data_IF_912555865197
#
_entry.id   IF_912555865197
#
_cell.length_a   1.000
_cell.length_b   1.000
_cell.length_c   1.000
_cell.angle_alpha   90.00
_cell.angle_beta   90.00
_cell.angle_gamma   90.00
#
_symmetry.space_group_name_H-M   'P 1'
#
loop_
_entity.id
_entity.type
_entity.pdbx_description
1 polymer ?
#
# COMPACT_ATOMS: atom_id res chain seq x y z
N UNK A 1 -25.07 -13.22 0.10
CA UNK A 1 -24.93 -12.17 0.28
C UNK A 1 -23.80 -11.88 0.90
N UNK A 2 -22.60 -11.78 0.01
CA UNK A 2 -21.25 -11.46 1.18
C UNK A 2 -21.04 -9.97 1.33
N UNK A 3 -20.71 -9.48 2.56
CA UNK A 3 -20.62 -8.51 2.62
C UNK A 3 -19.51 -7.94 3.69
N UNK A 4 -18.32 -6.73 3.04
CA UNK A 4 -17.49 -6.91 3.88
C UNK A 4 -17.88 -5.14 4.57
N UNK A 5 -17.06 -5.71 5.92
CA UNK A 5 -16.94 -4.51 6.76
C UNK A 5 -15.68 -3.43 6.28
N UNK A 6 -15.59 -2.04 5.98
CA UNK A 6 -14.01 -2.06 5.87
C UNK A 6 -14.26 -1.25 7.40
N UNK A 7 -12.61 -1.08 7.37
CA UNK A 7 -12.23 0.00 8.12
C UNK A 7 -11.16 0.74 7.39
N UNK A 8 -12.02 1.91 7.85
CA UNK A 8 -10.24 2.85 6.83
C UNK A 8 -8.97 2.74 8.37
N UNK A 9 -7.49 2.22 7.40
CA UNK A 9 -6.92 2.08 8.59
C UNK A 9 -5.68 3.04 8.02
N UNK A 10 -5.39 4.02 8.58
CA UNK A 10 -4.56 5.20 7.93
C UNK A 10 -5.61 5.92 7.16
N UNK A 11 -5.79 7.65 6.97
CA UNK A 11 -6.20 8.21 6.05
C UNK A 11 -5.98 8.12 4.85
N UNK A 12 -6.25 9.17 4.23
CA UNK A 12 -6.35 9.25 2.74
C UNK A 12 -4.55 9.99 2.78
N UNK A 13 -4.01 9.64 2.33
CA UNK A 13 -2.66 10.79 1.86
C UNK A 13 -2.43 11.68 1.00
N UNK A 14 -2.39 12.48 0.68
CA UNK A 14 -2.63 13.90 -0.33
C UNK A 14 -0.68 13.98 -1.02
N UNK A 15 -1.00 14.57 -2.25
CA UNK A 15 0.23 14.77 -2.49
C UNK A 15 1.48 15.42 -1.55
N UNK A 16 0.23 16.76 -1.54
CA UNK A 16 1.14 17.55 -0.57
C UNK A 16 2.21 16.74 0.44
N UNK A 17 1.57 16.07 1.07
CA UNK A 17 2.46 15.09 2.14
C UNK A 17 3.92 14.56 1.79
N UNK A 18 3.79 14.30 0.34
CA UNK A 18 5.01 13.58 -0.16
C UNK A 18 6.18 14.67 -0.73
N UNK A 19 5.61 15.93 -0.66
CA UNK A 19 6.79 16.54 -1.34
C UNK A 19 7.84 17.44 -0.36
N UNK A 20 9.07 17.00 -0.82
CA UNK A 20 10.13 17.30 -0.28
C UNK A 20 10.32 16.03 1.14
N UNK A 21 9.73 15.07 1.17
CA UNK A 21 9.94 13.93 1.83
C UNK A 21 10.29 12.71 0.59
N UNK A 22 11.24 11.48 1.57
CA UNK A 22 11.25 10.05 1.41
C UNK A 22 10.18 9.50 1.35
N UNK A 23 9.94 8.57 0.61
CA UNK A 23 8.61 7.76 0.70
C UNK A 23 8.27 7.11 1.94
N UNK A 24 9.26 6.38 2.51
CA UNK A 24 9.45 5.90 3.88
C UNK A 24 8.95 6.86 4.77
N UNK A 25 9.38 8.10 5.25
CA UNK A 25 8.82 9.17 5.60
C UNK A 25 7.66 9.60 5.79
N UNK A 26 7.32 9.74 4.87
CA UNK A 26 5.55 9.68 4.57
C UNK A 26 5.07 8.73 4.96
N UNK A 27 4.94 7.24 4.99
CA UNK A 27 4.77 6.22 5.18
C UNK A 27 4.52 5.62 6.33
N UNK A 28 5.28 5.87 7.56
CA UNK A 28 5.92 6.10 8.71
C UNK A 28 5.02 6.92 9.47
N UNK A 29 4.27 7.50 9.48
CA UNK A 29 3.35 8.13 9.76
C UNK A 29 1.92 7.61 9.76
N UNK A 30 1.13 6.41 8.05
CA UNK A 30 0.94 5.35 9.13
C UNK A 30 1.21 4.02 9.05
N UNK A 31 1.58 4.00 10.11
CA UNK A 31 2.09 2.65 10.39
C UNK A 31 1.12 2.47 11.60
N UNK A 32 -0.20 1.27 11.29
CA UNK A 32 -1.61 1.72 12.10
C UNK A 32 -1.45 -0.14 12.73
N UNK A 33 -0.68 0.02 13.67
CA UNK A 33 -0.83 -1.42 14.40
C UNK A 33 -1.41 -1.03 15.78
N UNK A 34 -2.79 -1.21 16.01
CA UNK A 34 -2.73 -0.93 17.64
C UNK A 34 -2.79 -1.58 18.05
N UNK A 35 -1.82 -2.99 17.81
CA UNK A 35 -1.56 -3.81 18.54
C UNK A 35 0.41 -3.47 19.01
N UNK A 36 0.96 -2.75 17.86
CA UNK A 36 2.03 -2.10 18.30
C UNK A 36 1.68 -0.88 19.62
N UNK A 37 1.31 0.10 19.48
CA UNK A 37 0.27 0.86 20.20
C UNK A 37 0.08 0.57 21.86
N UNK A 38 -0.12 -1.02 22.05
CA UNK A 38 -0.56 -1.53 23.04
C UNK A 38 0.94 -2.56 23.94
N UNK A 39 1.47 -2.76 22.71
CA UNK A 39 2.86 -3.72 23.09
C UNK A 39 4.28 -3.13 23.20
N UNK A 40 4.73 -1.96 22.28
CA UNK A 40 5.41 -1.76 22.00
C UNK A 40 6.31 -0.10 21.89
N UNK A 41 7.39 0.27 21.57
CA UNK A 41 7.77 1.81 21.84
C UNK A 41 8.33 2.21 20.62
N UNK A 42 9.04 1.26 19.70
CA UNK A 42 8.91 1.49 18.29
C UNK A 42 9.02 0.31 17.19
N UNK A 43 9.28 0.22 15.87
CA UNK A 43 9.52 -0.65 15.09
C UNK A 43 10.72 -0.11 14.59
N UNK A 44 11.42 -1.27 14.10
CA UNK A 44 12.77 -0.65 13.27
C UNK A 44 12.99 -1.71 12.03
N UNK A 45 12.68 -1.39 11.04
CA UNK A 45 13.32 -2.02 10.00
C UNK A 45 14.51 -1.78 8.85
N UNK A 46 15.19 -2.71 8.20
CA UNK A 46 16.36 -2.42 8.05
C UNK A 46 16.72 -3.33 7.00
N UNK A 47 17.06 -2.62 5.55
CA UNK A 47 16.84 -3.16 4.18
C UNK A 47 18.69 -3.34 3.89
N UNK A 48 19.01 -4.37 3.30
CA UNK A 48 20.02 -5.04 2.48
C UNK A 48 20.12 -5.83 1.20
N UNK A 49 20.76 -5.79 0.35
CA UNK A 49 20.81 -7.09 -0.77
C UNK A 49 22.57 -7.03 -1.29
N UNK A 50 22.32 -8.02 -1.97
CA UNK A 50 23.63 -8.74 -2.53
C UNK A 50 23.26 -9.52 -3.90
N UNK A 51 24.16 -9.20 -4.78
CA UNK A 51 24.19 -9.96 -5.99
C UNK A 51 24.59 -11.84 -5.59
N UNK A 52 22.95 -12.41 -5.16
CA UNK A 52 23.60 -14.15 -5.09
C UNK A 52 23.81 -14.89 -6.22
N UNK A 53 23.61 -14.75 -7.50
CA UNK A 53 24.18 -15.10 -9.03
C UNK A 53 24.43 -14.26 -9.73
N UNK A 54 25.13 -13.99 -10.78
CA UNK A 54 24.67 -14.10 -12.39
C UNK A 54 23.12 -13.59 -12.52
N UNK A 55 22.31 -12.47 -12.86
CA UNK A 55 20.92 -11.67 -12.86
C UNK A 55 20.21 -12.14 -11.39
N UNK A 56 20.57 -12.65 -9.95
CA UNK A 56 19.80 -13.37 -9.06
C UNK A 56 20.76 -12.16 -7.89
N UNK A 57 19.45 -11.25 -7.21
CA UNK A 57 19.65 -10.65 -5.98
C UNK A 57 19.19 -10.95 -4.87
N UNK A 58 19.95 -10.79 -4.10
CA UNK A 58 19.17 -11.62 -2.45
C UNK A 58 18.86 -10.16 -1.85
N UNK A 59 17.61 -9.80 -1.07
CA UNK A 59 16.88 -8.68 -0.87
C UNK A 59 16.62 -9.10 0.91
N UNK A 60 17.36 -8.63 1.82
CA UNK A 60 16.83 -9.31 2.95
C UNK A 60 16.28 -7.91 3.73
N UNK A 61 15.33 -7.97 4.53
CA UNK A 61 14.40 -7.14 5.54
C UNK A 61 14.61 -7.85 6.65
N UNK A 62 14.96 -6.80 7.90
CA UNK A 62 15.24 -7.26 9.33
C UNK A 62 14.35 -6.31 9.68
N UNK A 63 13.80 -6.72 10.28
CA UNK A 63 12.50 -6.30 11.79
C UNK A 63 12.93 -6.59 12.78
N UNK A 64 13.15 -5.45 13.52
CA UNK A 64 13.71 -5.09 15.48
C UNK A 64 12.48 -4.57 16.07
N UNK A 65 11.67 -4.94 17.20
CA UNK A 65 11.13 -4.44 18.04
C UNK A 65 11.35 -4.40 19.73
N UNK A 66 11.42 -2.49 19.86
CA UNK A 66 11.91 -2.44 21.22
C UNK A 66 10.58 -2.52 22.46
N UNK A 67 11.07 -2.94 23.58
CA UNK A 67 10.41 -3.22 24.48
C UNK A 67 9.59 -4.77 24.18
N UNK A 68 9.88 -5.74 23.46
CA UNK A 68 9.24 -6.56 23.27
C UNK A 68 9.04 -7.55 24.91
N UNK A 69 7.60 -7.55 25.37
CA UNK A 69 7.69 -8.27 26.62
C UNK A 69 7.07 -9.48 26.61
N UNK A 70 6.54 -9.84 24.84
CA UNK A 70 5.57 -11.28 24.80
C UNK A 70 6.05 -11.89 23.71
N UNK A 71 6.09 -12.71 22.93
CA UNK A 71 6.34 -13.30 21.76
C UNK A 71 5.57 -12.83 20.84
N UNK A 72 5.72 -12.24 19.60
CA UNK A 72 5.19 -11.34 18.72
C UNK A 72 5.38 -11.79 17.71
N UNK A 73 3.78 -12.34 16.63
CA UNK A 73 4.48 -12.95 14.83
C UNK A 73 4.40 -11.99 14.51
N UNK A 74 5.44 -11.85 12.95
CA UNK A 74 5.35 -10.63 11.99
C UNK A 74 5.51 -11.06 10.61
N UNK A 75 4.96 -10.83 10.06
CA UNK A 75 4.93 -11.09 8.36
C UNK A 75 5.70 -10.02 7.54
N UNK A 76 6.64 -10.38 6.90
CA UNK A 76 7.24 -9.54 5.76
C UNK A 76 6.98 -10.00 4.06
N UNK A 77 6.22 -8.73 4.03
CA UNK A 77 5.97 -9.20 2.60
C UNK A 77 6.44 -8.23 1.10
N UNK A 78 6.66 -9.07 0.23
CA UNK A 78 7.43 -8.60 -0.77
C UNK A 78 6.34 -7.84 -2.14
N UNK A 79 6.29 -6.96 -2.64
CA UNK A 79 5.43 -6.73 -3.50
C UNK A 79 6.30 -6.16 -4.69
N UNK A 80 6.33 -7.23 -6.03
CA UNK A 80 7.34 -7.21 -7.18
C UNK A 80 6.16 -6.34 -7.83
N UNK A 81 5.93 -5.32 -8.21
CA UNK A 81 4.91 -5.06 -9.69
C UNK A 81 5.20 -5.13 -11.10
N UNK A 82 6.82 -5.27 -11.39
CA UNK A 82 6.98 -5.79 -12.58
C UNK A 82 6.58 -6.75 -12.90
N UNK A 83 6.97 -8.11 -11.77
CA UNK A 83 6.86 -9.02 -12.07
C UNK A 83 5.29 -10.09 -11.39
N UNK A 84 4.34 -9.09 -11.39
CA UNK A 84 3.19 -9.30 -11.18
C UNK A 84 3.05 -10.53 -10.21
N UNK A 85 4.13 -10.35 -8.87
CA UNK A 85 4.39 -11.59 -7.90
C UNK A 85 4.45 -10.82 -6.38
N UNK A 86 3.96 -11.78 -5.54
CA UNK A 86 3.91 -11.14 -3.52
C UNK A 86 4.00 -12.27 -3.42
N UNK A 87 5.23 -12.17 -2.13
CA UNK A 87 5.94 -12.92 -1.74
C UNK A 87 5.65 -12.72 -0.18
N UNK A 88 5.38 -13.84 0.77
CA UNK A 88 5.52 -13.75 2.37
C UNK A 88 5.81 -14.59 3.03
N UNK A 89 6.72 -13.92 3.95
CA UNK A 89 7.37 -14.63 4.71
C UNK A 89 7.16 -14.31 6.41
N UNK A 90 6.55 -15.42 7.24
CA UNK A 90 6.26 -14.95 8.78
C UNK A 90 7.70 -15.21 9.92
N UNK A 91 7.50 -14.57 10.90
CA UNK A 91 8.77 -14.99 11.53
C UNK A 91 8.14 -14.83 13.14
N UNK A 92 8.20 -14.96 14.65
CA UNK A 92 7.93 -15.02 15.40
C UNK A 92 9.10 -14.58 16.21
N UNK A 93 8.95 -13.21 16.52
CA UNK A 93 10.14 -12.27 17.16
C UNK A 93 9.60 -12.77 19.06
N UNK A 94 10.55 -12.79 20.10
CA UNK A 94 10.90 -12.81 21.36
C UNK A 94 11.29 -11.69 21.87
N UNK A 95 11.33 -12.20 23.41
CA UNK A 95 11.77 -11.04 24.42
C UNK A 95 13.59 -11.19 23.84
N UNK A 96 13.54 -12.15 24.08
CA UNK A 96 15.13 -12.80 24.07
C UNK A 96 15.34 -12.70 22.55
N UNK A 97 15.16 -12.82 21.59
CA UNK A 97 15.59 -12.30 20.17
C UNK A 97 14.44 -11.78 19.55
N UNK A 98 14.35 -10.11 19.67
CA UNK A 98 13.37 -9.29 19.82
C UNK A 98 13.76 -8.79 18.41
N UNK A 99 14.38 -9.67 17.01
CA UNK A 99 14.66 -9.24 15.83
C UNK A 99 14.67 -10.30 14.98
N UNK A 100 14.72 -10.11 13.65
CA UNK A 100 14.19 -11.24 12.68
C UNK A 100 14.43 -10.74 11.53
N UNK A 101 15.02 -11.70 10.64
CA UNK A 101 15.13 -11.58 9.15
C UNK A 101 14.99 -12.40 8.34
N UNK A 102 14.16 -11.88 7.07
CA UNK A 102 13.67 -12.29 6.22
C UNK A 102 14.53 -12.21 4.68
N UNK A 103 14.84 -13.57 4.33
CA UNK A 103 15.59 -13.62 2.45
C UNK A 103 14.49 -13.95 1.68
N UNK A 104 14.85 -12.93 0.76
CA UNK A 104 14.10 -13.20 -0.56
C UNK A 104 14.98 -13.11 -2.10
N UNK A 105 15.01 -14.36 -3.01
CA UNK A 105 15.68 -14.10 -4.61
C UNK A 105 15.11 -13.85 -5.38
N UNK A 106 15.47 -12.92 -5.91
CA UNK A 106 14.68 -12.09 -7.36
C UNK A 106 15.65 -11.94 -8.48
N UNK A 107 15.45 -12.69 -9.59
CA UNK A 107 15.29 -12.59 -10.43
C UNK A 107 15.25 -11.64 -11.24
N UNK A 108 16.21 -11.13 -12.28
CA UNK A 108 16.39 -10.02 -12.66
C UNK A 108 15.99 -10.20 -14.43
N UNK A 109 14.76 -9.96 -15.16
CA UNK A 109 14.48 -10.00 -15.71
C UNK A 109 15.05 -8.45 -17.10
N UNK A 110 16.24 -9.20 -17.89
CA UNK A 110 16.75 -7.80 -18.82
C UNK A 110 17.62 -7.16 -17.64
N UNK A 111 17.63 -7.43 -16.73
CA UNK A 111 18.76 -6.52 -16.01
C UNK A 111 18.92 -5.62 -15.92
N UNK A 112 17.82 -4.46 -16.13
CA UNK A 112 17.48 -3.14 -15.70
C UNK A 112 16.99 -3.13 -13.84
N UNK A 113 17.61 -1.48 -13.89
CA UNK A 113 17.03 -1.26 -12.33
C UNK A 113 15.60 -1.99 -12.74
N UNK A 114 15.02 -2.37 -11.28
CA UNK A 114 13.84 -2.75 -10.91
C UNK A 114 13.60 -1.84 -9.26
N UNK A 115 12.30 -2.24 -9.07
CA UNK A 115 11.65 -1.83 -7.29
C UNK A 115 10.90 -3.30 -6.58
N UNK A 116 10.68 -2.80 -5.48
CA UNK A 116 9.92 -3.93 -4.84
C UNK A 116 9.18 -3.33 -3.91
N UNK A 117 8.24 -3.53 -3.49
CA UNK A 117 7.22 -2.40 -2.12
C UNK A 117 7.89 -4.04 -0.79
N UNK A 118 8.40 -3.37 0.25
CA UNK A 118 7.99 -4.48 1.62
C UNK A 118 7.33 -3.72 2.33
N UNK A 119 6.71 -4.11 2.57
CA UNK A 119 5.92 -3.91 4.11
C UNK A 119 6.16 -5.03 5.41
N UNK A 120 5.78 -4.59 6.40
CA UNK A 120 5.64 -5.51 8.08
C UNK A 120 4.40 -5.63 8.30
N UNK A 121 3.73 -6.44 8.78
CA UNK A 121 2.75 -6.38 9.12
C UNK A 121 2.77 -7.75 10.34
N UNK A 122 1.73 -7.15 11.51
CA UNK A 122 1.59 -8.00 12.97
C UNK A 122 0.56 -9.72 12.20
N UNK A 123 0.36 -10.21 13.74
CA UNK A 123 -0.31 -11.46 13.27
C UNK A 123 -1.81 -10.73 13.30
N UNK A 124 -1.99 -9.70 13.38
CA UNK A 124 -3.57 -9.26 12.82
C UNK A 124 -3.65 -9.05 11.24
N UNK A 125 -2.56 -8.88 10.70
CA UNK A 125 -2.07 -8.04 9.41
C UNK A 125 -2.36 -6.74 9.24
N UNK A 126 -1.96 -5.90 10.58
CA UNK A 126 -2.04 -4.78 10.81
C UNK A 126 -0.66 -4.12 10.17
N UNK A 127 -0.36 -2.67 9.10
CA UNK A 127 1.05 -2.55 8.69
C UNK A 127 1.80 -1.88 9.94
N UNK A 128 3.05 -2.54 9.97
CA UNK A 128 3.79 -2.05 11.12
C UNK A 128 5.13 -1.28 10.37
N UNK A 129 5.10 -1.46 9.44
CA UNK A 129 6.12 -0.82 8.29
C UNK A 129 6.29 -0.76 6.54
N UNK A 130 6.40 0.13 6.03
CA UNK A 130 6.49 0.16 4.66
C UNK A 130 7.59 1.05 3.96
N UNK A 131 8.48 0.39 3.12
CA UNK A 131 9.19 0.86 2.08
C UNK A 131 9.13 0.32 0.52
N UNK A 132 9.90 1.27 -0.29
CA UNK A 132 9.57 1.11 -1.62
C UNK A 132 11.47 0.65 -1.55
N UNK A 133 11.51 -0.16 -2.43
CA UNK A 133 13.27 -0.55 -2.41
C UNK A 133 13.92 -0.66 -3.66
N UNK A 134 14.50 -0.07 -4.81
CA UNK A 134 15.24 -0.25 -5.99
C UNK A 134 16.66 -1.02 -5.68
N UNK A 135 16.43 -1.87 -6.99
CA UNK A 135 18.00 -3.17 -6.30
C UNK A 135 18.17 -3.29 -8.18
N UNK A 136 19.89 -3.29 -8.21
CA UNK A 136 20.35 -3.46 -9.65
C UNK A 136 21.12 -4.82 -9.81
N UNK A 137 21.61 -5.10 -11.27
CA UNK A 137 22.66 -5.95 -11.18
C UNK A 137 23.39 -6.13 -9.92
N UNK A 138 23.77 -5.02 -9.79
CA UNK A 138 24.75 -5.67 -8.49
C UNK A 138 24.66 -5.74 -7.32
N UNK A 139 23.21 -5.86 -7.20
CA UNK A 139 22.59 -6.19 -5.69
C UNK A 139 22.47 -5.05 -4.58
N UNK A 140 23.02 -3.98 -5.55
CA UNK A 140 22.65 -2.61 -4.35
C UNK A 140 21.18 -2.85 -4.60
N UNK A 141 20.98 -2.51 -2.99
CA UNK A 141 19.37 -2.30 -2.39
C UNK A 141 19.91 -0.19 -2.20
N UNK A 142 18.60 0.19 -2.59
CA UNK A 142 18.56 1.39 -1.86
C UNK A 142 17.08 2.07 -1.55
N UNK A 143 16.48 2.72 -0.51
CA UNK A 143 15.01 3.29 -0.88
C UNK A 143 15.00 3.91 -1.99
N UNK A 144 13.52 3.63 -2.27
CA UNK A 144 13.06 4.59 -3.45
C UNK A 144 12.85 5.92 -3.40
N UNK A 145 14.34 6.82 -3.95
CA UNK A 145 13.68 8.42 -3.88
C UNK A 145 13.73 8.43 -5.51
N UNK A 146 12.92 9.20 -5.76
CA UNK A 146 12.35 9.20 -7.05
C UNK A 146 13.48 10.35 -7.20
N UNK A 147 14.06 10.50 -8.18
CA UNK A 147 15.26 10.94 -9.20
C UNK A 147 15.26 12.07 -9.19
N UNK A 148 13.74 13.14 -9.21
CA UNK A 148 13.24 14.34 -9.53
C UNK A 148 12.08 14.00 -8.84
N UNK A 149 12.13 15.00 -7.11
CA UNK A 149 10.89 14.70 -7.01
C UNK A 149 9.27 15.37 -7.34
N UNK A 150 9.90 16.11 -8.06
CA UNK A 150 8.29 16.56 -9.20
C UNK A 150 7.95 15.78 -10.28
N UNK A 151 8.78 14.52 -10.27
CA UNK A 151 8.25 13.68 -11.34
C UNK A 151 7.10 12.32 -10.46
N UNK A 152 7.59 12.02 -9.07
CA UNK A 152 6.51 11.63 -8.19
C UNK A 152 5.60 11.89 -8.15
N UNK A 153 5.30 12.88 -7.23
CA UNK A 153 3.90 13.76 -6.89
C UNK A 153 3.32 14.55 -8.73
N UNK A 154 2.17 14.85 -8.38
CA UNK A 154 1.35 14.70 -9.51
C UNK A 154 1.37 15.87 -9.73
N UNK A 155 1.53 17.36 -10.99
CA UNK A 155 1.10 18.65 -10.78
C UNK A 155 -0.06 18.98 -10.65
N UNK A 156 -0.89 18.05 -10.93
CA UNK A 156 -2.17 18.78 -11.10
C UNK A 156 -2.95 19.17 -9.56
N UNK A 157 -3.50 20.17 -9.47
CA UNK A 157 -4.09 20.98 -8.10
C UNK A 157 -4.90 20.74 -7.88
N UNK A 158 -5.29 19.37 -6.61
CA UNK A 158 -6.10 18.37 -5.66
C UNK A 158 -6.76 19.66 -5.05
N UNK A 159 -7.39 20.56 -5.10
CA UNK A 159 -8.40 20.82 -3.50
C UNK A 159 -9.17 19.92 -2.55
N UNK A 160 -9.49 19.16 -3.33
CA UNK A 160 -10.31 17.94 -2.16
C UNK A 160 -9.94 16.77 -1.98
N UNK A 161 -10.14 15.41 -1.26
CA UNK A 161 -9.86 13.93 -1.56
C UNK A 161 -10.23 13.55 -0.53
N UNK A 162 -11.12 12.35 -0.55
CA UNK A 162 -12.02 11.71 -0.01
C UNK A 162 -11.85 10.45 -0.09
N UNK A 163 -12.31 9.56 0.87
CA UNK A 163 -11.65 8.21 0.79
C UNK A 163 -12.64 7.35 2.08
N UNK A 164 -13.80 6.66 1.70
CA UNK A 164 -15.15 6.02 2.96
C UNK A 164 -15.74 5.76 2.08
N UNK A 165 -16.71 5.02 3.21
CA UNK A 165 -17.96 4.11 2.65
C UNK A 165 -18.73 4.78 2.32
N UNK A 166 -19.60 4.72 1.07
CA UNK A 166 -20.51 5.75 0.80
C UNK A 166 -22.16 4.86 0.05
N UNK A 167 -23.18 5.32 -0.30
CA UNK A 167 -23.77 3.94 -1.08
C UNK A 167 -24.09 5.02 -2.05
N UNK A 168 -24.06 4.00 -3.84
CA UNK A 168 -24.11 4.15 -4.83
C UNK A 168 -25.52 4.96 -5.22
N UNK A 169 -25.75 4.98 -6.48
CA UNK A 169 -27.41 5.42 -7.18
C UNK A 169 -28.22 4.15 -6.98
N UNK A 170 -27.53 2.55 -7.01
CA UNK A 170 -28.66 1.68 -7.36
C UNK A 170 -28.74 1.35 -5.52
N UNK A 171 -28.00 1.80 -4.40
CA UNK A 171 -28.56 1.42 -3.23
C UNK A 171 -27.37 0.58 -2.64
N UNK A 172 -26.36 0.29 -3.30
CA UNK A 172 -25.21 -0.95 -2.69
C UNK A 172 -24.23 0.02 -2.17
N UNK A 173 -23.62 -0.81 -0.99
CA UNK A 173 -22.58 0.16 -0.30
C UNK A 173 -21.32 0.06 -1.38
N UNK A 174 -20.49 0.82 -1.09
CA UNK A 174 -19.47 0.98 -2.18
C UNK A 174 -18.39 1.72 -1.17
N UNK A 175 -16.70 1.44 -1.53
CA UNK A 175 -15.98 2.10 -0.96
C UNK A 175 -15.23 3.76 -2.04
N UNK A 176 -15.86 4.88 -2.06
CA UNK A 176 -15.61 5.92 -2.83
C UNK A 176 -14.45 6.39 -2.11
N UNK A 177 -13.49 6.56 -3.78
CA UNK A 177 -13.07 7.68 -3.97
C UNK A 177 -13.04 8.93 -4.37
N UNK A 178 -13.63 10.03 -3.74
CA UNK A 178 -13.86 11.20 -4.58
C UNK A 178 -12.54 12.31 -4.19
N UNK A 179 -12.23 12.73 -5.57
CA UNK A 179 -11.06 13.47 -6.25
C UNK A 179 -11.62 15.17 -6.27
N UNK A 180 -11.35 15.86 -6.29
CA UNK A 180 -11.73 17.32 -6.57
C UNK A 180 -10.22 18.12 -7.30
N UNK A 181 -10.34 17.76 -8.24
CA UNK A 181 -9.00 18.61 -9.07
C UNK A 181 -9.43 20.28 -9.53
N UNK A 182 -8.44 21.31 -9.07
CA UNK A 182 -8.33 22.39 -9.60
C UNK A 182 -7.85 22.89 -10.50
N UNK A 183 -7.94 24.14 -10.84
CA UNK A 183 -6.82 24.46 -12.01
C UNK A 183 -6.72 24.12 -13.64
N UNK A 184 -7.50 23.04 -13.56
CA UNK A 184 -7.62 22.60 -15.01
C UNK A 184 -7.57 23.37 -16.27
N UNK A 185 -6.51 23.46 -16.95
CA UNK A 185 -6.78 23.82 -18.55
C UNK A 185 -7.22 23.45 -19.48
N UNK A 186 -7.64 21.78 -19.32
CA UNK A 186 -7.79 21.14 -20.62
C UNK A 186 -8.55 19.82 -19.58
N UNK A 187 -8.71 18.52 -20.48
CA UNK A 187 -8.97 17.04 -19.88
C UNK A 187 -7.69 16.62 -19.82
N UNK A 188 -8.12 15.91 -18.40
CA UNK A 188 -6.91 15.44 -18.11
C UNK A 188 -7.42 13.55 -17.64
N UNK A 189 -6.35 12.82 -17.70
CA UNK A 189 -6.55 11.55 -17.18
C UNK A 189 -5.89 11.12 -15.95
N UNK A 190 -6.77 10.95 -14.91
CA UNK A 190 -6.39 9.96 -13.32
C UNK A 190 -6.72 8.58 -13.68
N UNK A 191 -5.81 7.89 -12.82
CA UNK A 191 -5.39 6.58 -12.97
C UNK A 191 -6.29 6.19 -11.77
N UNK A 192 -7.02 4.86 -10.95
CA UNK A 192 -7.07 4.91 -9.81
C UNK A 192 -6.98 3.45 -9.79
N UNK A 193 -5.99 3.20 -8.53
CA UNK A 193 -5.58 1.39 -8.08
C UNK A 193 -6.13 1.14 -7.09
N UNK A 194 -6.32 -0.20 -7.35
CA UNK A 194 -6.90 -1.04 -5.95
C UNK A 194 -5.91 -2.17 -6.11
N UNK A 195 -5.24 -2.42 -4.80
CA UNK A 195 -4.45 -3.40 -4.90
C UNK A 195 -4.66 -3.73 -3.40
N UNK A 196 -4.41 -5.20 -3.60
CA UNK A 196 -4.27 -6.20 -2.45
C UNK A 196 -3.03 -7.19 -2.91
N UNK A 197 -3.00 -8.56 -2.07
CA UNK A 197 -2.12 -9.23 -2.01
C UNK A 197 -2.96 -10.19 -3.02
N UNK A 198 -2.37 -10.57 -4.75
CA UNK A 198 -2.58 -11.20 -5.69
C UNK A 198 -3.78 -10.27 -6.31
N UNK A 199 -4.53 -9.18 -6.07
CA UNK A 199 -4.86 -8.00 -7.00
C UNK A 199 -4.14 -6.78 -7.39
N UNK A 200 -4.23 -6.72 -8.65
CA UNK A 200 -4.09 -5.07 -8.88
C UNK A 200 -4.80 -4.71 -9.68
N UNK A 201 -5.59 -3.68 -9.86
CA UNK A 201 -6.81 -3.47 -10.38
C UNK A 201 -6.60 -1.94 -10.91
N UNK A 202 -6.22 -1.35 -12.12
CA UNK A 202 -6.67 0.44 -12.24
C UNK A 202 -7.68 0.56 -13.36
N UNK A 203 -8.23 1.34 -12.78
CA UNK A 203 -9.36 2.42 -13.74
C UNK A 203 -9.09 3.60 -13.85
N UNK A 204 -9.51 3.81 -15.55
CA UNK A 204 -9.55 5.16 -15.75
C UNK A 204 -10.47 5.99 -16.25
N UNK A 205 -10.13 7.30 -15.44
CA UNK A 205 -11.17 8.39 -15.16
C UNK A 205 -10.64 9.44 -15.99
N UNK A 206 -11.31 10.33 -16.52
CA UNK A 206 -11.34 11.64 -16.95
C UNK A 206 -12.10 12.93 -16.48
N UNK A 207 -10.82 13.80 -15.90
CA UNK A 207 -11.40 15.03 -15.60
C UNK A 207 -11.40 16.17 -16.62
N UNK A 208 -12.23 17.52 -16.29
CA UNK A 208 -12.18 18.47 -17.41
C UNK A 208 -12.30 19.51 -16.70
N UNK A 209 -12.45 20.93 -17.21
CA UNK A 209 -12.89 21.99 -16.17
C UNK A 209 -14.31 21.79 -16.33
N UNK A 210 -15.19 21.40 -16.58
CA UNK A 210 -16.30 21.56 -16.37
C UNK A 210 -16.81 20.28 -15.71
N UNK A 211 -15.82 19.85 -15.38
CA UNK A 211 -16.54 18.14 -14.41
C UNK A 211 -15.27 17.58 -13.88
N UNK A 212 -14.74 18.27 -13.26
CA UNK A 212 -13.52 18.18 -12.13
C UNK A 212 -13.09 17.54 -11.50
N UNK A 213 -14.39 16.44 -11.08
CA UNK A 213 -14.08 15.62 -9.77
C UNK A 213 -14.42 14.63 -10.47
N UNK A 214 -13.45 13.39 -10.18
CA UNK A 214 -13.01 12.02 -10.04
C UNK A 214 -13.79 11.03 -9.02
N UNK A 215 -14.96 10.21 -8.99
CA UNK A 215 -15.52 9.54 -8.32
C UNK A 215 -15.00 8.00 -9.13
N UNK A 216 -14.64 7.20 -7.39
CA UNK A 216 -14.30 5.53 -8.42
C UNK A 216 -14.73 5.22 -6.87
N UNK A 217 -16.35 4.31 -7.53
CA UNK A 217 -16.06 3.27 -6.62
C UNK A 217 -16.24 1.92 -6.41
N UNK A 218 -15.66 1.20 -5.48
CA UNK A 218 -15.48 -0.13 -4.77
C UNK A 218 -16.60 -0.58 -4.47
N UNK A 219 -17.12 -1.85 -5.37
CA UNK A 219 -18.62 -2.57 -4.24
C UNK A 219 -18.10 -2.87 -3.25
N UNK A 220 -19.07 -3.28 -2.38
CA UNK A 220 -18.81 -3.68 -1.29
C UNK A 220 -19.47 -5.21 -0.93
N UNK A 221 -20.17 -5.40 -1.67
CA UNK A 221 -21.37 -6.16 -1.83
C UNK A 221 -21.41 -6.73 -2.80
N UNK A 222 -21.36 -8.47 -2.89
CA UNK A 222 -21.42 -9.24 -3.82
C UNK A 222 -20.51 -9.05 -4.77
N UNK A 223 -19.33 -8.48 -4.03
CA UNK A 223 -18.32 -8.42 -5.12
C UNK A 223 -16.75 -9.62 -5.29
N UNK A 224 -17.10 -10.40 -6.01
CA UNK A 224 -16.14 -11.77 -6.06
C UNK A 224 -14.79 -11.21 -5.54
N UNK A 225 -14.35 -10.62 -6.21
CA UNK A 225 -12.95 -9.84 -6.43
C UNK A 225 -12.49 -9.49 -4.91
N UNK A 226 -13.12 -9.18 -3.95
CA UNK A 226 -13.14 -8.33 -3.08
C UNK A 226 -12.63 -9.87 -2.20
N UNK A 227 -11.51 -9.26 -1.35
CA UNK A 227 -10.53 -10.27 -0.54
C UNK A 227 -10.58 -9.39 1.16
N UNK A 228 -10.25 -10.51 1.99
CA UNK A 228 -10.42 -9.72 3.08
C UNK A 228 -8.70 -9.35 3.12
N UNK A 229 -8.26 -8.56 4.00
CA UNK A 229 -7.27 -7.64 4.74
C UNK A 229 -6.81 -6.37 3.74
N UNK A 230 -5.65 -5.69 3.54
CA UNK A 230 -4.80 -4.73 3.58
C UNK A 230 -5.47 -4.20 2.09
N UNK A 231 -6.00 -3.17 1.74
CA UNK A 231 -6.19 -3.05 0.07
C UNK A 231 -5.54 -1.51 0.50
N UNK A 232 -4.54 -1.12 -0.40
CA UNK A 232 -3.71 0.61 -1.29
C UNK A 232 -4.85 0.97 -1.99
N UNK A 233 -5.55 1.93 -2.00
CA UNK A 233 -6.17 2.73 -3.24
C UNK A 233 -5.26 3.95 -3.24
N UNK A 234 -5.15 4.14 -4.45
CA UNK A 234 -4.42 4.96 -4.54
C UNK A 234 -4.29 5.58 -5.81
N UNK A 235 -4.29 6.91 -6.37
CA UNK A 235 -4.76 7.63 -7.79
C UNK A 235 -3.42 8.44 -8.11
N UNK A 236 -3.37 7.95 -9.22
CA UNK A 236 -2.54 8.46 -10.17
C UNK A 236 -2.58 9.82 -11.28
N UNK A 237 -1.65 10.25 -11.86
CA UNK A 237 -2.31 11.20 -13.54
C UNK A 237 -1.57 10.58 -14.32
N UNK A 238 -2.10 10.59 -15.61
CA UNK A 238 -1.86 10.19 -17.20
C UNK A 238 -0.12 9.88 -17.18
N UNK A 239 0.56 10.12 -16.58
CA UNK A 239 2.10 9.76 -16.10
C UNK A 239 2.18 9.35 -15.06
N UNK A 240 1.50 8.27 -14.80
CA UNK A 240 1.44 7.51 -13.32
C UNK A 240 2.33 8.12 -12.15
N UNK A 241 2.08 9.68 -12.17
CA UNK A 241 2.35 10.39 -10.80
C UNK A 241 1.06 10.63 -9.99
N UNK A 242 1.66 10.44 -8.68
CA UNK A 242 0.51 10.43 -7.51
C UNK A 242 -0.10 11.74 -7.17
N UNK A 243 -1.59 11.14 -6.82
CA UNK A 243 -2.41 11.96 -6.04
C UNK A 243 -2.76 11.87 -4.84
N UNK A 244 -3.39 11.03 -4.90
CA UNK A 244 -3.63 10.44 -3.30
C UNK A 244 -2.97 8.49 -3.14
N UNK A 245 -2.87 8.47 -1.88
CA UNK A 245 -2.55 7.19 -1.77
C UNK A 245 -3.26 6.49 -0.03
N UNK A 246 -4.26 5.42 -0.40
CA UNK A 246 -5.12 5.53 0.95
C UNK A 246 -4.69 3.95 1.32
N UNK A 247 -4.70 3.67 2.49
CA UNK A 247 -4.96 2.11 3.41
C UNK A 247 -6.02 2.00 3.62
N UNK A 248 -7.03 1.00 3.33
CA UNK A 248 -8.47 0.54 3.87
C UNK A 248 -7.96 -0.84 4.33
N UNK A 249 -8.66 -1.34 5.47
CA UNK A 249 -8.91 -2.50 5.55
C UNK A 249 -10.15 -3.64 5.75
N UNK A 250 -10.14 -4.14 4.42
CA UNK A 250 -11.27 -4.81 4.29
C UNK A 250 -11.54 -6.23 5.66
N UNK A 251 -12.47 -6.12 6.39
CA UNK A 251 -12.81 -7.06 7.09
C UNK A 251 -13.69 -8.17 6.89
N UNK A 252 -13.72 -9.35 7.60
CA UNK A 252 -14.40 -10.33 7.22
C UNK A 252 -15.92 -10.23 6.24
N UNK A 253 -16.01 -11.23 4.90
CA UNK A 253 -16.89 -11.29 3.94
C UNK A 253 -17.66 -12.05 4.99
N UNK A 254 -18.56 -11.54 6.32
CA UNK A 254 -19.65 -12.50 6.60
C UNK A 254 -20.53 -13.35 5.63
N UNK A 255 -21.30 -14.18 5.44
CA UNK A 255 -22.55 -14.70 5.31
C UNK A 255 -23.39 -13.77 6.15
N UNK A 256 -24.48 -13.03 5.56
CA UNK A 256 -25.39 -12.79 6.52
C UNK A 256 -26.01 -13.28 8.06
N UNK A 257 -25.77 -13.23 9.07
CA UNK A 257 -26.55 -13.51 9.95
C UNK A 257 -27.57 -13.09 9.85
N UNK A 258 -28.67 -14.10 9.35
CA UNK A 258 -29.94 -14.50 9.45
C UNK A 258 -30.29 -13.48 10.92
N UNK A 259 -31.49 -12.55 10.72
CA UNK A 259 -32.03 -12.15 11.52
C UNK A 259 -33.08 -13.61 12.26
N UNK A 260 -32.75 -13.43 14.13
CA UNK A 260 -33.29 -14.43 14.55
C UNK A 260 -35.03 -14.34 14.35
N UNK A 261 -35.50 -15.34 13.86
CA UNK A 261 -37.03 -15.14 13.58
C UNK A 261 -37.66 -15.81 15.17
#
# INVERSE_FOLDING_TARGET
MRQATTRLVAGLMRKEEFAGRSLEEAMARYVISPTLASRTAAVHCSHSGRLASPGVVELRCTTRVEGLTRPFAVKHTYSFPLLNEVRESGLVLRPETPGGTTETLVALKDGAKSYVNVAVHDDEGYMLYSSVLTYNRRGEVRPYVPVFPDKFTSPLSLGHADLGEAVDEQGRRVLRLVLGLEELTGPTVVKVGYNTAGIQEVRRFEAAPAAPVVVSDLPLEDNPELLPGEWVIGATDGEDRMLVNGIVRMSDLGASIGAPS
#
